data_IF_644241226212
#
_entry.id   IF_644241226212
#
_cell.length_a   1.000
_cell.length_b   1.000
_cell.length_c   1.000
_cell.angle_alpha   90.00
_cell.angle_beta   90.00
_cell.angle_gamma   90.00
#
_symmetry.space_group_name_H-M   'P 1'
#
loop_
_entity.id
_entity.type
_entity.pdbx_description
1 polymer ?
#
# COMPACT_ATOMS: atom_id res chain seq x y z
N UNK A 1 31.57 -18.98 -1.18
CA UNK A 1 31.30 -18.79 -0.09
C UNK A 1 29.84 -17.79 -0.19
N UNK A 2 28.75 -17.95 -0.84
CA UNK A 2 27.98 -16.93 -1.27
C UNK A 2 27.51 -15.97 -0.25
N UNK A 3 28.31 -14.38 -0.58
CA UNK A 3 28.12 -13.43 0.50
C UNK A 3 26.63 -13.21 0.86
N UNK A 4 26.07 -13.59 2.26
CA UNK A 4 25.10 -13.15 2.78
C UNK A 4 24.35 -11.73 2.67
N UNK A 5 23.18 -11.55 2.21
CA UNK A 5 23.15 -10.12 1.67
C UNK A 5 22.82 -9.18 3.05
N UNK A 6 23.45 -8.04 3.30
CA UNK A 6 23.47 -7.41 4.54
C UNK A 6 21.46 -7.26 4.82
N UNK A 7 21.09 -7.24 5.89
CA UNK A 7 19.62 -6.92 6.16
C UNK A 7 19.34 -5.94 6.18
N UNK A 8 19.81 -4.48 6.01
CA UNK A 8 19.73 -3.72 5.09
C UNK A 8 19.03 -3.43 4.11
N UNK A 9 20.35 -4.28 3.22
CA UNK A 9 19.63 -4.18 1.76
C UNK A 9 18.80 -5.40 1.62
N UNK A 10 18.66 -6.10 2.03
CA UNK A 10 17.42 -7.18 1.79
C UNK A 10 16.06 -6.54 2.32
N UNK A 11 16.03 -5.55 3.68
CA UNK A 11 14.68 -4.25 4.10
C UNK A 11 14.70 -3.70 2.90
N UNK A 12 15.74 -2.76 2.35
CA UNK A 12 15.72 -2.36 1.07
C UNK A 12 14.81 -3.26 -0.20
N UNK A 13 14.75 -4.24 -0.89
CA UNK A 13 14.12 -4.94 -1.36
C UNK A 13 12.92 -4.72 -1.78
N UNK A 14 12.87 -5.27 -0.60
CA UNK A 14 11.11 -5.51 0.19
C UNK A 14 10.56 -4.32 -0.04
N UNK A 15 11.12 -3.16 0.63
CA UNK A 15 10.24 -2.06 0.70
C UNK A 15 10.14 -1.97 -0.86
N UNK A 16 11.37 -1.57 -2.08
CA UNK A 16 10.94 -1.45 -3.46
C UNK A 16 9.95 -2.28 -3.93
N UNK A 17 10.24 -3.70 -3.86
CA UNK A 17 9.10 -4.37 -4.05
C UNK A 17 7.49 -4.63 -3.75
N UNK A 18 7.46 -3.94 -2.26
CA UNK A 18 6.13 -3.50 -2.04
C UNK A 18 5.84 -2.59 -2.40
N UNK A 19 6.71 -1.36 -2.40
CA UNK A 19 6.20 -0.21 -3.21
C UNK A 19 5.68 -0.02 -4.29
N UNK A 20 6.10 -0.52 -5.11
CA UNK A 20 5.90 -0.39 -6.91
C UNK A 20 4.15 -1.00 -6.72
N UNK A 21 3.73 -1.91 -6.57
CA UNK A 21 2.10 -2.52 -6.66
C UNK A 21 1.38 -1.81 -5.72
N UNK A 22 2.22 -1.05 -4.49
CA UNK A 22 1.05 -0.31 -4.19
C UNK A 22 0.75 0.73 -4.40
N UNK A 23 1.80 1.22 -5.41
CA UNK A 23 1.78 2.71 -6.04
C UNK A 23 0.93 2.42 -7.28
N UNK A 24 1.01 1.37 -8.07
CA UNK A 24 0.01 0.86 -8.80
C UNK A 24 -1.70 0.58 -8.45
N UNK A 25 -1.60 -0.15 -7.80
CA UNK A 25 -3.24 -0.21 -6.26
C UNK A 25 -3.84 1.05 -5.82
N UNK A 26 -2.82 2.34 -5.61
CA UNK A 26 -3.44 3.51 -5.26
C UNK A 26 -4.12 4.08 -6.96
N UNK A 27 -3.01 4.10 -7.68
CA UNK A 27 -3.39 4.84 -9.26
C UNK A 27 -4.60 4.31 -9.51
N UNK A 28 -4.66 3.00 -9.53
CA UNK A 28 -6.11 1.79 -10.09
C UNK A 28 -7.25 2.69 -9.10
N UNK A 29 -6.79 2.63 -8.18
CA UNK A 29 -8.15 2.97 -7.20
C UNK A 29 -8.58 4.47 -7.22
N UNK A 30 -7.82 5.30 -7.38
CA UNK A 30 -8.15 6.43 -7.88
C UNK A 30 -9.09 6.69 -9.29
N UNK A 31 -8.74 5.87 -10.33
CA UNK A 31 -9.46 6.42 -11.35
C UNK A 31 -10.71 5.45 -10.82
N UNK A 32 -11.10 4.55 -9.74
CA UNK A 32 -11.81 3.72 -9.53
C UNK A 32 -12.85 4.78 -9.31
N UNK A 33 -13.07 5.60 -8.24
CA UNK A 33 -13.35 6.59 -7.67
C UNK A 33 -14.14 7.37 -8.96
N UNK A 34 -13.99 7.36 -10.04
CA UNK A 34 -14.74 8.03 -11.39
C UNK A 34 -15.78 7.25 -11.33
N UNK A 35 -15.93 5.86 -11.51
CA UNK A 35 -16.80 4.88 -11.56
C UNK A 35 -17.93 4.97 -10.67
N UNK A 36 -16.90 4.55 -9.12
CA UNK A 36 -17.56 4.91 -7.93
C UNK A 36 -18.86 5.61 -7.21
N UNK A 37 -18.36 6.93 -8.65
CA UNK A 37 -19.03 8.32 -8.20
C UNK A 37 -20.06 8.69 -9.12
N UNK A 38 -20.56 7.72 -10.15
CA UNK A 38 -21.36 7.43 -10.79
C UNK A 38 -21.37 7.16 -12.58
N UNK A 39 -19.92 7.41 -12.96
CA UNK A 39 -19.54 6.86 -14.26
C UNK A 39 -20.29 5.59 -14.49
N UNK A 40 -20.84 5.09 -15.86
CA UNK A 40 -21.14 3.84 -16.15
C UNK A 40 -19.94 3.14 -16.25
N UNK A 41 -19.74 1.55 -15.96
CA UNK A 41 -18.87 0.98 -16.00
C UNK A 41 -18.51 0.47 -17.68
N UNK A 42 -19.61 0.48 -18.67
CA UNK A 42 -19.31 0.82 -20.04
C UNK A 42 -18.71 1.78 -20.46
N UNK A 43 -18.21 2.61 -19.76
CA UNK A 43 -17.36 3.88 -20.29
C UNK A 43 -16.35 3.91 -20.08
N UNK A 44 -15.51 4.25 -21.12
CA UNK A 44 -13.97 4.13 -20.94
C UNK A 44 -13.10 5.14 -20.44
N UNK A 45 -12.20 4.87 -19.43
CA UNK A 45 -10.88 5.94 -19.35
C UNK A 45 -9.91 5.69 -19.22
N UNK A 46 -9.25 6.01 -19.81
CA UNK A 46 -7.95 6.01 -20.83
C UNK A 46 -7.91 4.44 -21.47
N UNK A 47 -9.06 4.60 -22.06
CA UNK A 47 -9.21 3.66 -23.83
C UNK A 47 -9.38 2.02 -22.82
N UNK A 48 -9.61 2.18 -21.29
CA UNK A 48 -9.85 1.01 -20.42
C UNK A 48 -11.62 1.03 -20.00
N UNK A 49 -12.51 0.16 -20.17
CA UNK A 49 -13.69 0.41 -19.49
C UNK A 49 -13.55 -0.07 -17.63
N UNK A 50 -14.52 0.36 -17.29
CA UNK A 50 -14.58 0.43 -15.75
C UNK A 50 -14.57 -1.08 -15.55
N UNK A 51 -15.20 -1.94 -16.09
CA UNK A 51 -14.56 -3.39 -15.52
C UNK A 51 -13.54 -3.69 -15.25
N UNK A 52 -12.93 -3.49 -16.41
CA UNK A 52 -11.29 -4.00 -16.69
C UNK A 52 -10.82 -2.98 -15.90
N UNK A 53 -10.96 -1.73 -15.34
CA UNK A 53 -10.39 -1.22 -14.33
C UNK A 53 -10.15 -1.89 -12.98
N UNK A 54 -11.72 -2.28 -12.89
CA UNK A 54 -12.19 -2.66 -11.05
C UNK A 54 -10.95 -4.16 -11.47
N UNK A 55 -10.72 -5.00 -11.90
CA UNK A 55 -10.26 -6.27 -12.21
C UNK A 55 -8.52 -5.76 -12.02
N UNK A 56 -8.23 -4.67 -12.73
CA UNK A 56 -6.70 -4.47 -12.17
C UNK A 56 -6.88 -3.94 -11.63
N UNK A 57 -7.50 -3.16 -10.43
CA UNK A 57 -7.75 -2.79 -9.11
C UNK A 57 -7.39 -3.98 -8.32
N UNK A 58 -8.39 -4.68 -8.16
CA UNK A 58 -8.92 -5.97 -7.35
C UNK A 58 -7.36 -6.81 -7.65
N UNK A 59 -6.19 -6.82 -9.02
CA UNK A 59 -5.15 -7.66 -9.15
C UNK A 59 -3.98 -7.23 -8.02
N UNK A 60 -3.79 -5.72 -8.28
CA UNK A 60 -2.85 -5.02 -7.71
C UNK A 60 -2.94 -4.56 -6.05
N UNK A 61 -4.16 -4.74 -5.83
CA UNK A 61 -4.74 -5.20 -4.07
C UNK A 61 -4.07 -6.18 -3.46
N UNK A 62 -4.30 -7.29 -4.51
CA UNK A 62 -4.09 -8.67 -3.56
C UNK A 62 -2.82 -8.74 -3.37
N UNK A 63 -1.82 -8.61 -4.52
CA UNK A 63 -0.61 -8.39 -4.53
C UNK A 63 -0.36 -7.49 -3.44
N UNK A 64 -0.54 -6.29 -3.38
CA UNK A 64 -0.12 -5.28 -2.49
C UNK A 64 -0.46 -5.78 -1.17
N UNK A 65 -1.46 -6.56 -0.68
CA UNK A 65 -1.92 -7.00 0.64
C UNK A 65 -0.76 -7.47 0.80
N UNK A 66 -0.35 -8.72 0.30
CA UNK A 66 0.47 -9.64 0.76
C UNK A 66 1.99 -8.92 0.42
N UNK A 67 2.08 -8.40 -0.17
CA UNK A 67 3.51 -7.70 -0.48
C UNK A 67 3.95 -6.95 1.16
N UNK A 68 2.61 -6.17 1.40
CA UNK A 68 2.21 -5.26 2.82
C UNK A 68 2.56 -5.81 4.43
N UNK A 69 2.21 -7.39 4.27
CA UNK A 69 1.91 -8.10 5.16
C UNK A 69 3.49 -8.86 5.20
N UNK A 70 4.11 -9.03 3.79
CA UNK A 70 6.03 -9.30 3.82
C UNK A 70 6.60 -7.97 4.77
N UNK A 71 6.23 -7.07 3.88
CA UNK A 71 7.22 -5.94 4.62
C UNK A 71 6.81 -5.99 6.05
N UNK A 72 5.67 -5.84 6.85
CA UNK A 72 5.44 -5.67 8.48
C UNK A 72 6.28 -6.95 8.79
N UNK A 73 5.80 -8.31 8.79
CA UNK A 73 6.64 -8.97 9.09
C UNK A 73 8.08 -8.87 9.22
N UNK A 74 9.05 -8.62 8.19
CA UNK A 74 10.50 -8.57 8.61
C UNK A 74 10.59 -7.00 9.70
N UNK A 75 9.32 -6.27 9.71
CA UNK A 75 9.54 -5.14 10.35
C UNK A 75 8.46 -5.25 11.80
N UNK A 76 8.82 -6.65 11.99
CA UNK A 76 7.49 -6.82 13.33
C UNK A 76 8.52 -6.82 14.76
N UNK A 77 9.57 -6.38 14.84
CA UNK A 77 10.06 -6.14 16.05
C UNK A 77 9.95 -4.31 15.95
N UNK A 78 10.12 -4.08 15.17
CA UNK A 78 9.80 -2.89 14.91
C UNK A 78 8.19 -2.27 15.60
N UNK A 79 7.27 -2.64 14.77
CA UNK A 79 5.71 -3.09 14.86
C UNK A 79 5.15 -2.99 16.19
N UNK A 80 5.93 -4.16 17.07
CA UNK A 80 5.41 -4.46 18.60
C UNK A 80 5.84 -3.78 19.17
N UNK A 81 7.17 -3.14 19.02
CA UNK A 81 7.74 -2.10 19.98
C UNK A 81 6.94 -0.32 19.94
N UNK A 82 6.29 -0.38 18.52
CA UNK A 82 5.50 0.95 18.23
C UNK A 82 4.01 0.67 18.93
N UNK A 83 3.74 -0.37 19.48
CA UNK A 83 2.75 -0.19 20.46
C UNK A 83 2.74 -0.84 21.47
N UNK A 84 4.02 -1.01 21.83
CA UNK A 84 4.35 -0.76 23.39
C UNK A 84 4.74 0.18 24.26
N UNK A 85 4.65 1.42 23.27
CA UNK A 85 5.48 2.39 23.98
C UNK A 85 6.51 2.52 24.20
N UNK A 86 7.69 1.63 23.61
CA UNK A 86 9.03 1.05 23.96
C UNK A 86 10.11 2.14 22.87
N UNK A 87 9.78 3.12 22.11
CA UNK A 87 10.30 3.92 21.18
C UNK A 87 9.84 4.97 20.94
N UNK A 88 11.06 5.97 21.30
CA UNK A 88 10.94 7.24 20.74
C UNK A 88 11.05 7.53 19.71
N UNK A 89 10.28 7.03 18.45
CA UNK A 89 9.92 6.83 17.08
C UNK A 89 9.43 7.91 16.83
N UNK A 90 10.16 9.22 16.11
CA UNK A 90 9.51 10.21 15.84
C UNK A 90 8.46 10.57 14.60
N UNK A 91 8.23 9.40 14.09
CA UNK A 91 7.08 9.47 13.20
C UNK A 91 5.96 8.58 13.80
N UNK A 92 5.97 8.11 15.02
CA UNK A 92 4.81 7.30 15.72
C UNK A 92 3.58 7.50 15.16
N UNK A 93 3.24 8.50 15.46
CA UNK A 93 1.92 8.84 15.52
C UNK A 93 1.18 8.66 13.67
N UNK A 94 2.01 9.49 13.10
CA UNK A 94 1.79 8.38 11.71
C UNK A 94 1.99 7.19 11.15
N UNK A 95 2.94 6.44 11.66
CA UNK A 95 2.70 4.97 11.49
C UNK A 95 1.93 4.43 11.81
N UNK A 96 1.38 4.83 13.23
CA UNK A 96 0.11 4.43 13.87
C UNK A 96 -1.41 4.30 13.17
N UNK A 97 -1.61 5.84 12.83
CA UNK A 97 -2.41 5.96 11.95
C UNK A 97 -2.51 5.47 10.07
N UNK A 98 -1.35 5.71 9.43
CA UNK A 98 -1.05 4.69 8.71
C UNK A 98 -1.79 2.98 8.91
N UNK A 99 -1.51 1.94 10.06
CA UNK A 99 -1.50 0.69 9.78
C UNK A 99 -2.72 1.08 10.17
N UNK A 100 -3.69 1.85 11.14
CA UNK A 100 -5.51 1.72 11.74
C UNK A 100 -5.61 2.17 9.88
N UNK A 101 -5.70 2.90 9.72
CA UNK A 101 -6.18 3.19 8.23
C UNK A 101 -6.32 2.53 7.06
N UNK A 102 -5.21 2.01 6.82
CA UNK A 102 -4.95 1.08 5.81
C UNK A 102 -5.32 -0.82 6.41
N UNK A 103 -5.67 -0.86 7.52
CA UNK A 103 -6.12 -2.16 7.96
C UNK A 103 -7.47 -1.87 7.74
N UNK A 104 -8.22 -0.61 8.28
CA UNK A 104 -9.33 -0.37 7.93
C UNK A 104 -9.89 -0.31 6.45
N UNK A 105 -8.99 0.48 5.80
CA UNK A 105 -9.37 0.08 4.42
C UNK A 105 -9.24 -1.22 3.69
N UNK A 106 -8.23 -2.10 4.39
CA UNK A 106 -8.72 -3.71 3.56
C UNK A 106 -10.11 -4.17 4.19
N UNK A 107 -9.58 -4.17 5.53
CA UNK A 107 -11.20 -4.85 6.02
C UNK A 107 -12.72 -4.35 5.19
N UNK A 108 -12.48 -3.04 5.35
CA UNK A 108 -13.74 -2.69 4.88
C UNK A 108 -14.07 -3.05 2.70
N UNK A 109 -12.49 -3.57 2.26
CA UNK A 109 -12.32 -4.02 0.90
C UNK A 109 -12.87 -5.22 0.93
N UNK A 110 -12.06 -6.49 1.70
CA UNK A 110 -12.61 -7.74 1.71
C UNK A 110 -13.55 -8.14 2.10
N UNK A 111 -14.33 -7.19 3.44
CA UNK A 111 -15.87 -7.64 3.72
C UNK A 111 -17.52 -7.38 2.64
N UNK A 112 -16.47 -6.12 1.42
CA UNK A 112 -17.22 -5.53 0.48
C UNK A 112 -17.39 -6.47 -0.62
N UNK A 113 -16.48 -6.99 -0.66
CA UNK A 113 -15.93 -8.15 -1.98
C UNK A 113 -16.10 -9.51 -2.18
N UNK A 114 -15.69 -10.28 -0.79
CA UNK A 114 -15.59 -11.62 -0.62
C UNK A 114 -16.42 -11.52 0.66
N UNK A 115 -17.44 -10.83 1.69
CA UNK A 115 -18.76 -11.42 2.46
C UNK A 115 -20.18 -11.05 2.01
N UNK A 116 -20.13 -10.05 2.26
CA UNK A 116 -21.25 -9.32 1.34
C UNK A 116 -21.77 -8.68 -0.04
N UNK A 117 -21.24 -9.45 -0.98
CA UNK A 117 -21.01 -9.05 -2.45
C UNK A 117 -22.18 -8.77 -2.67
N UNK A 118 -23.09 -7.67 -3.37
CA UNK A 118 -24.31 -6.98 -3.78
C UNK A 118 -25.69 -7.61 -3.04
N UNK A 119 -25.00 -6.27 -1.62
CA UNK A 119 -26.04 -5.97 -0.89
C UNK A 119 -26.10 -4.50 -0.52
N UNK A 120 -26.98 -4.03 0.13
CA UNK A 120 -27.05 -2.18 0.52
C UNK A 120 -25.76 -2.05 1.32
N UNK A 121 -25.60 -3.24 1.99
CA UNK A 121 -24.31 -2.88 3.41
C UNK A 121 -23.03 -3.21 2.18
N UNK A 122 -22.51 -3.67 1.65
CA UNK A 122 -21.60 -3.54 -0.02
C UNK A 122 -21.47 -1.92 -0.47
N UNK A 123 -22.17 -1.65 -0.32
CA UNK A 123 -22.77 -0.20 -1.13
C UNK A 123 -21.83 0.82 0.16
N UNK A 124 -22.59 0.78 1.17
CA UNK A 124 -22.33 1.37 2.57
C UNK A 124 -20.76 0.98 3.15
N UNK A 125 -20.25 0.08 2.96
CA UNK A 125 -18.76 -0.65 2.96
C UNK A 125 -17.70 0.40 2.08
N UNK A 126 -18.15 0.21 0.60
CA UNK A 126 -17.19 0.91 -0.42
C UNK A 126 -16.97 1.80 -0.87
N UNK A 127 -18.77 2.90 0.37
CA UNK A 127 -18.66 3.82 0.50
C UNK A 127 -17.39 4.30 1.70
N UNK A 128 -17.21 3.41 2.44
CA UNK A 128 -16.17 4.18 3.71
C UNK A 128 -15.08 3.55 3.37
N UNK A 129 -15.05 2.33 2.15
CA UNK A 129 -13.34 2.27 1.48
C UNK A 129 -13.18 3.56 0.68
N UNK A 130 -13.85 4.14 -0.19
CA UNK A 130 -13.25 5.16 -0.94
C UNK A 130 -12.80 6.23 0.23
N UNK A 131 -13.54 6.65 1.02
CA UNK A 131 -12.86 7.63 1.94
C UNK A 131 -11.79 7.41 2.90
N UNK A 132 -11.40 5.62 3.17
CA UNK A 132 -10.61 5.65 4.16
C UNK A 132 -9.39 5.38 2.89
N UNK A 133 -9.64 4.91 2.23
CA UNK A 133 -8.13 5.20 0.89
C UNK A 133 -8.21 6.72 0.11
N UNK A 134 -9.08 7.08 0.22
CA UNK A 134 -8.28 8.70 -0.15
C UNK A 134 -7.63 8.99 1.43
N UNK A 135 -7.62 9.05 2.34
CA UNK A 135 -7.29 9.23 3.69
C UNK A 135 -5.86 8.61 3.71
N UNK A 136 -5.56 7.45 3.42
CA UNK A 136 -4.73 6.30 2.78
C UNK A 136 -3.87 6.82 2.50
N UNK A 137 -3.83 7.70 0.92
CA UNK A 137 -3.03 7.92 0.25
C UNK A 137 -1.93 9.09 0.93
N UNK A 138 -2.64 10.35 1.86
CA UNK A 138 -2.13 11.09 2.61
C UNK A 138 -0.94 10.67 3.75
N UNK A 139 -1.59 9.82 4.84
CA UNK A 139 -0.77 9.15 5.19
C UNK A 139 0.67 8.25 4.65
N UNK A 140 0.00 7.84 3.64
CA UNK A 140 1.07 6.77 3.29
C UNK A 140 2.06 8.23 1.97
N UNK A 141 1.74 9.43 1.96
CA UNK A 141 2.32 10.30 1.22
C UNK A 141 3.36 10.94 2.32
N UNK A 142 2.77 11.16 3.79
CA UNK A 142 3.47 11.49 4.35
C UNK A 142 4.45 10.36 4.87
N UNK A 143 4.15 9.10 5.11
CA UNK A 143 4.93 7.97 5.09
C UNK A 143 6.15 7.96 4.49
N UNK A 144 5.96 7.94 2.80
CA UNK A 144 7.12 7.87 2.11
C UNK A 144 8.51 9.05 2.29
N UNK A 145 7.45 10.61 2.13
CA UNK A 145 8.44 11.49 2.37
C UNK A 145 9.22 11.69 3.57
N UNK A 146 8.61 10.87 4.65
CA UNK A 146 9.84 10.90 6.20
C UNK A 146 10.64 9.77 5.86
N UNK A 147 11.04 9.10 4.67
CA UNK A 147 11.85 8.17 4.55
C UNK A 147 12.41 8.29 3.26
N UNK A 148 12.28 8.86 2.66
CA UNK A 148 12.78 9.37 1.43
C UNK A 148 14.10 9.13 1.25
N UNK A 149 14.87 10.04 2.43
CA UNK A 149 16.15 10.42 2.25
C UNK A 149 16.84 9.16 2.48
N UNK A 150 16.32 8.37 3.44
CA UNK A 150 16.87 6.61 3.39
C UNK A 150 16.69 5.84 2.04
N UNK A 151 15.60 5.81 1.77
CA UNK A 151 15.08 5.68 0.14
C UNK A 151 16.48 5.68 -0.57
N UNK A 152 16.35 7.12 -1.20
CA UNK A 152 17.70 7.91 -2.14
C UNK A 152 19.04 7.33 -1.90
N UNK A 153 19.21 7.33 -0.19
CA UNK A 153 20.82 6.54 0.00
C UNK A 153 20.56 5.29 -0.04
N UNK A 154 19.88 4.47 -0.09
CA UNK A 154 20.04 2.56 -0.23
C UNK A 154 19.63 2.67 -1.65
N UNK A 155 19.15 3.22 -2.57
CA UNK A 155 19.59 3.32 -3.85
C UNK A 155 20.68 3.68 -4.55
N UNK A 156 21.16 4.66 -3.80
CA UNK A 156 22.73 5.36 -4.14
C UNK A 156 23.46 3.73 -4.02
N UNK A 157 23.90 3.34 -2.99
CA UNK A 157 24.53 2.17 -2.59
C UNK A 157 24.14 0.76 -3.46
N UNK A 158 22.92 0.65 -3.49
CA UNK A 158 22.86 -0.51 -4.47
C UNK A 158 23.25 -0.29 -5.76
N UNK A 159 22.95 1.14 -6.42
CA UNK A 159 23.77 1.15 -7.89
C UNK A 159 25.10 1.45 -8.06
N UNK A 160 25.59 1.91 -7.09
CA UNK A 160 26.66 2.82 -7.35
C UNK A 160 28.10 1.66 -7.42
N UNK A 161 27.72 0.32 -5.91
CA UNK A 161 28.18 -0.37 -5.69
C UNK A 161 28.39 -1.44 -6.92
N UNK A 162 27.44 -1.54 -8.12
CA UNK A 162 27.24 -2.04 -9.58
C UNK A 162 28.69 -1.19 -10.39
N UNK A 163 29.28 0.05 -9.96
CA UNK A 163 29.87 0.95 -11.29
C UNK A 163 31.94 0.18 -11.15
N UNK A 164 31.75 -0.88 -10.76
CA UNK A 164 33.37 -1.49 -10.53
C UNK A 164 32.77 -2.93 -11.38
N UNK A 165 32.93 -3.00 -12.60
CA UNK A 165 33.27 -3.97 -13.87
C UNK A 165 33.75 -3.21 -14.98
#
# INVERSE_FOLDING_TARGET
MKDKVSKTTRNYYVDIISLTPFLLMIGTGIIMLIYHTGKPYCTETLSIDGNTWLIIHELFSVISFILVVIHLTIHIDWLKNLFFNKLSDKHKSINITLFIVFSLTALTAFSSWLIVSNTEISEGLRGAHNKLGLLLIIFFSVHITNYFKWLVKMTNQVFSKKKII
#
